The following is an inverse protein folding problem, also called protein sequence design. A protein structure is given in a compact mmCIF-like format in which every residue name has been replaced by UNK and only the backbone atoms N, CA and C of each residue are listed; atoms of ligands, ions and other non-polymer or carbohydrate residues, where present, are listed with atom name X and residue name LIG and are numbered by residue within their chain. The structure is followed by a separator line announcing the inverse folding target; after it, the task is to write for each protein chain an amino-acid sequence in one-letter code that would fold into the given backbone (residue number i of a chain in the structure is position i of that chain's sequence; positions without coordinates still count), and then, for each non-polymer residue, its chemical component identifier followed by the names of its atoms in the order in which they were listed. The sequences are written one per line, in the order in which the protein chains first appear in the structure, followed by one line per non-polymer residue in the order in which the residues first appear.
data_IF_776872680246
#
_entry.id   IF_776872680246
#
_cell.length_a   1.000
_cell.length_b   1.000
_cell.length_c   1.000
_cell.angle_alpha   90.00
_cell.angle_beta   90.00
_cell.angle_gamma   90.00
#
_symmetry.space_group_name_H-M   'P 1'
#
loop_
_entity.id
_entity.type
_entity.pdbx_description
1 polymer ?
#
# COMPACT_ATOMS: atom_id res chain seq x y z
N UNK A 1 -14.85 6.22 34.77
CA UNK A 1 -14.84 5.52 33.55
C UNK A 1 -16.49 6.29 32.86
N UNK A 2 -16.16 6.86 31.52
CA UNK A 2 -17.32 7.15 31.43
C UNK A 2 -17.71 6.45 29.81
N UNK A 3 -18.74 5.53 30.17
CA UNK A 3 -19.21 4.29 28.65
C UNK A 3 -20.44 5.02 28.32
N UNK A 4 -20.49 4.79 26.88
CA UNK A 4 -22.04 5.00 26.39
C UNK A 4 -22.29 3.87 26.09
N UNK A 5 -24.23 3.63 26.38
CA UNK A 5 -25.19 2.47 26.21
C UNK A 5 -26.07 2.82 24.88
N UNK A 6 -26.02 2.24 24.28
CA UNK A 6 -27.24 2.07 23.17
C UNK A 6 -28.27 1.11 23.39
N UNK A 7 -29.51 0.79 23.51
CA UNK A 7 -30.19 -0.13 23.98
C UNK A 7 -31.32 -0.15 22.13
N UNK A 8 -31.89 -1.39 22.23
CA UNK A 8 -32.71 -1.43 21.28
C UNK A 8 -33.99 -0.77 21.72
N UNK A 9 -34.72 -0.34 21.09
CA UNK A 9 -36.19 0.09 21.43
C UNK A 9 -37.13 -0.83 22.59
N UNK A 10 -36.95 -2.09 22.36
CA UNK A 10 -37.54 -3.12 23.33
C UNK A 10 -36.74 -3.48 24.79
N UNK A 11 -35.08 -2.77 24.86
CA UNK A 11 -33.99 -3.05 26.09
C UNK A 11 -34.53 -1.67 26.90
N UNK A 12 -35.12 -0.35 26.10
CA UNK A 12 -35.07 0.39 27.36
C UNK A 12 -35.02 0.67 28.73
N UNK A 13 -33.81 0.99 29.83
CA UNK A 13 -33.94 0.96 31.04
C UNK A 13 -34.00 2.20 31.49
N UNK A 14 -35.13 2.04 32.89
CA UNK A 14 -35.26 3.46 33.21
C UNK A 14 -34.02 4.37 34.02
N UNK A 15 -34.02 5.38 33.92
CA UNK A 15 -33.20 6.30 34.12
C UNK A 15 -32.74 6.36 36.00
N UNK A 16 -31.49 6.01 36.21
CA UNK A 16 -31.22 6.12 37.55
C UNK A 16 -31.12 6.98 38.33
N UNK A 17 -31.29 8.40 37.68
CA UNK A 17 -31.38 9.51 38.15
C UNK A 17 -32.87 9.65 39.30
N UNK A 18 -32.94 9.82 40.63
CA UNK A 18 -34.10 9.87 41.38
C UNK A 18 -34.97 10.98 41.08
N UNK A 19 -36.40 10.91 40.53
CA UNK A 19 -37.14 12.13 40.13
C UNK A 19 -36.94 12.28 37.92
N UNK A 20 -36.24 11.20 37.95
CA UNK A 20 -36.47 11.38 36.51
C UNK A 20 -36.99 9.29 35.91
N UNK A 21 -36.73 8.67 36.13
CA UNK A 21 -37.30 7.52 36.22
C UNK A 21 -38.02 7.18 34.59
N UNK A 22 -37.32 8.01 33.50
CA UNK A 22 -38.03 7.40 32.04
C UNK A 22 -37.28 6.67 31.71
N UNK A 23 -37.30 5.96 30.78
CA UNK A 23 -36.82 5.06 29.95
C UNK A 23 -35.99 5.21 28.46
N UNK A 24 -34.87 5.16 28.85
CA UNK A 24 -33.80 5.80 27.94
C UNK A 24 -33.65 4.37 26.68
N UNK A 25 -33.13 4.81 25.15
CA UNK A 25 -32.43 3.91 24.24
C UNK A 25 -30.97 4.15 24.70
N UNK A 26 -30.73 5.33 24.81
CA UNK A 26 -29.26 6.24 24.75
C UNK A 26 -28.81 6.87 25.98
N UNK A 27 -27.79 6.86 26.08
CA UNK A 27 -27.19 7.39 27.65
C UNK A 27 -25.36 6.57 27.89
N UNK A 28 -25.49 7.53 29.32
CA UNK A 28 -24.20 7.09 29.96
C UNK A 28 -24.62 6.22 31.12
N UNK A 29 -23.30 5.28 31.30
CA UNK A 29 -23.28 4.45 32.23
C UNK A 29 -21.90 5.73 33.03
N UNK A 30 -22.72 5.70 34.56
CA UNK A 30 -21.80 6.53 35.82
C UNK A 30 -21.65 5.30 37.00
N UNK A 31 -20.72 5.87 37.64
CA UNK A 31 -20.68 5.32 38.46
C UNK A 31 -20.82 6.39 39.93
N UNK A 32 -21.69 5.48 40.88
CA UNK A 32 -22.47 7.26 41.83
C UNK A 32 -21.14 6.72 43.00
N UNK A 33 -21.15 7.49 43.94
CA UNK A 33 -20.25 8.08 45.20
C UNK A 33 -20.39 6.97 45.96
N UNK A 34 -20.80 6.11 46.04
CA UNK A 34 -21.17 4.89 46.80
C UNK A 34 -20.82 3.63 45.94
N UNK A 35 -19.99 3.69 44.75
CA UNK A 35 -19.60 3.09 43.67
C UNK A 35 -20.43 1.98 43.03
N UNK A 36 -21.88 2.58 42.89
CA UNK A 36 -22.59 1.47 41.81
C UNK A 36 -23.04 2.11 40.72
N UNK A 37 -22.70 1.20 39.87
CA UNK A 37 -23.19 1.44 38.21
C UNK A 37 -24.85 1.93 37.81
N UNK A 38 -24.88 3.17 37.44
CA UNK A 38 -26.35 3.17 37.38
C UNK A 38 -26.26 3.99 35.62
N UNK A 39 -27.35 3.92 35.18
CA UNK A 39 -27.59 4.41 33.74
C UNK A 39 -28.23 5.79 33.61
N UNK A 40 -27.84 6.77 33.15
CA UNK A 40 -28.76 8.28 32.97
C UNK A 40 -28.81 8.32 31.42
N UNK A 41 -29.91 8.79 30.81
CA UNK A 41 -30.16 9.24 29.92
C UNK A 41 -29.28 10.55 29.03
N UNK A 42 -28.94 10.49 27.85
CA UNK A 42 -28.23 11.66 27.50
C UNK A 42 -28.53 12.84 27.77
N UNK A 43 -29.80 13.26 27.49
CA UNK A 43 -30.56 14.62 28.31
C UNK A 43 -30.51 15.36 29.93
N UNK A 44 -30.51 13.65 30.52
CA UNK A 44 -30.73 13.77 31.58
C UNK A 44 -29.60 14.10 32.54
N UNK A 45 -28.20 13.96 32.23
CA UNK A 45 -27.12 14.79 32.54
C UNK A 45 -27.08 16.22 32.56
N UNK A 46 -27.22 16.38 31.49
CA UNK A 46 -27.66 18.24 31.21
C UNK A 46 -28.18 18.83 32.39
N UNK A 47 -29.38 18.00 32.38
CA UNK A 47 -30.76 18.45 33.22
C UNK A 47 -30.71 18.87 34.96
N UNK A 48 -30.17 17.23 35.49
CA UNK A 48 -29.74 17.11 36.49
C UNK A 48 -28.49 16.91 36.73
N UNK A 49 -27.42 16.70 36.36
CA UNK A 49 -26.14 16.40 36.79
C UNK A 49 -25.20 18.14 36.43
N UNK A 50 -25.74 18.81 36.09
CA UNK A 50 -24.95 20.16 34.79
C UNK A 50 -23.83 19.82 33.86
N UNK A 51 -23.49 18.18 33.46
CA UNK A 51 -22.85 17.73 32.85
C UNK A 51 -23.34 17.37 31.33
N UNK A 52 -23.14 17.92 30.46
CA UNK A 52 -22.91 17.76 29.00
C UNK A 52 -21.82 16.41 28.78
N UNK A 53 -22.40 15.51 29.42
CA UNK A 53 -21.89 14.03 28.48
C UNK A 53 -21.41 13.70 27.51
N UNK A 54 -21.74 14.25 26.57
CA UNK A 54 -21.61 14.07 24.82
C UNK A 54 -19.99 15.19 24.57
N UNK A 55 -19.68 16.36 25.09
CA UNK A 55 -19.20 17.20 25.60
C UNK A 55 -17.93 16.65 26.27
N UNK A 56 -18.33 15.87 27.82
CA UNK A 56 -17.11 15.47 28.05
C UNK A 56 -16.47 13.99 27.47
N UNK A 57 -17.71 13.31 26.74
CA UNK A 57 -16.97 12.16 26.32
C UNK A 57 -15.86 12.93 25.22
N UNK A 58 -16.28 13.48 24.16
CA UNK A 58 -15.89 14.09 22.89
C UNK A 58 -14.32 14.51 23.52
N UNK A 59 -14.11 15.39 24.62
CA UNK A 59 -13.05 15.90 24.64
C UNK A 59 -12.28 14.57 25.82
N UNK A 60 -12.65 13.94 26.15
CA UNK A 60 -11.68 12.35 26.71
C UNK A 60 -11.44 11.94 25.62
N UNK A 61 -12.27 11.56 24.17
CA UNK A 61 -11.34 10.94 22.97
C UNK A 61 -10.76 11.49 22.44
N UNK A 62 -10.66 12.60 22.61
CA UNK A 62 -9.80 14.29 21.80
C UNK A 62 -8.53 13.96 22.32
N UNK A 63 -8.31 13.65 23.69
CA UNK A 63 -7.20 13.64 24.75
C UNK A 63 -6.52 12.07 24.39
N UNK A 64 -6.81 10.94 24.57
CA UNK A 64 -6.79 9.78 24.25
C UNK A 64 -6.26 9.69 23.09
N UNK A 65 -6.83 10.15 21.59
CA UNK A 65 -6.41 9.90 20.73
C UNK A 65 -5.07 10.94 20.43
N UNK A 66 -5.00 11.94 21.16
CA UNK A 66 -3.79 13.05 21.47
C UNK A 66 -2.41 12.08 21.75
N UNK A 67 -2.76 11.85 22.87
CA UNK A 67 -1.79 10.77 23.45
C UNK A 67 -1.38 9.54 22.45
N UNK A 68 -2.58 8.74 21.85
CA UNK A 68 -2.01 7.92 21.21
C UNK A 68 -1.15 8.46 20.46
N UNK A 69 -1.91 9.85 19.42
CA UNK A 69 -0.67 10.03 17.92
C UNK A 69 0.55 10.74 18.43
N UNK A 70 0.99 11.35 20.03
CA UNK A 70 2.39 11.71 20.42
C UNK A 70 2.86 10.09 21.11
N UNK A 71 2.79 9.04 21.19
CA UNK A 71 3.14 7.87 21.32
C UNK A 71 3.88 7.39 20.09
N UNK A 72 2.67 7.25 19.35
CA UNK A 72 3.26 6.83 17.80
C UNK A 72 4.47 7.72 17.42
N UNK A 73 4.22 9.00 17.45
CA UNK A 73 5.51 9.69 16.45
C UNK A 73 6.34 9.76 17.67
N UNK A 74 6.79 9.36 18.94
CA UNK A 74 7.60 9.13 19.56
C UNK A 74 8.60 8.28 19.44
N UNK A 75 7.57 6.66 19.47
CA UNK A 75 8.27 5.47 18.55
C UNK A 75 8.51 5.74 16.92
N UNK A 76 8.32 6.02 16.42
CA UNK A 76 8.76 7.11 14.79
C UNK A 76 10.09 7.66 14.74
N UNK A 77 10.11 8.34 15.95
CA UNK A 77 11.53 9.06 16.00
C UNK A 77 12.52 8.28 16.67
N UNK A 78 12.54 7.53 17.63
CA UNK A 78 13.00 6.64 18.23
C UNK A 78 13.60 5.65 17.09
N UNK A 79 12.89 5.25 16.55
CA UNK A 79 13.47 4.30 15.15
C UNK A 79 13.82 4.72 13.63
N UNK A 80 13.86 5.96 13.40
CA UNK A 80 13.83 7.25 12.73
C UNK A 80 15.68 6.62 12.00
N UNK A 81 16.63 6.35 12.98
CA UNK A 81 18.02 5.99 12.41
C UNK A 81 17.69 4.35 11.51
N UNK A 82 17.00 3.52 12.14
CA UNK A 82 17.19 2.29 10.93
C UNK A 82 16.19 2.80 9.88
N UNK A 83 14.86 3.31 10.50
CA UNK A 83 14.24 3.78 8.90
C UNK A 83 14.74 4.64 8.10
N UNK A 84 15.86 5.63 8.16
CA UNK A 84 16.84 6.18 7.63
C UNK A 84 17.67 5.22 6.64
N UNK A 85 18.27 3.95 7.42
CA UNK A 85 19.13 2.97 6.25
C UNK A 85 18.58 2.13 5.51
N UNK A 86 16.93 2.25 6.27
CA UNK A 86 16.21 1.34 5.20
C UNK A 86 16.01 2.57 3.66
N UNK A 87 15.42 3.17 3.52
CA UNK A 87 15.47 4.77 2.95
C UNK A 87 16.94 4.63 2.15
N UNK A 88 17.55 4.88 2.66
CA UNK A 88 19.06 5.34 1.51
C UNK A 88 19.62 3.88 1.10
N UNK A 89 18.90 2.65 1.46
CA UNK A 89 18.84 1.26 0.60
C UNK A 89 18.51 1.26 -0.42
N UNK A 90 17.28 1.51 0.02
CA UNK A 90 15.76 1.58 -1.12
C UNK A 90 16.38 2.38 -2.36
N UNK A 91 16.95 3.52 -1.53
CA UNK A 91 17.36 4.64 -2.39
C UNK A 91 18.36 4.28 -3.86
N UNK A 92 19.23 3.65 -2.99
CA UNK A 92 20.66 2.77 -3.71
C UNK A 92 19.71 1.81 -4.97
N UNK A 93 19.17 0.90 -4.73
CA UNK A 93 18.59 -0.14 -5.01
C UNK A 93 17.61 0.73 -6.50
N UNK A 94 16.70 1.63 -6.22
CA UNK A 94 16.03 2.45 -7.55
C UNK A 94 16.75 3.24 -8.35
N UNK A 95 17.87 3.45 -7.87
CA UNK A 95 18.89 4.15 -8.80
C UNK A 95 19.31 3.09 -9.94
N UNK A 96 19.66 2.10 -9.16
CA UNK A 96 20.17 1.18 -10.12
C UNK A 96 19.01 0.36 -11.26
N UNK A 97 17.50 0.44 -10.80
CA UNK A 97 16.65 -0.21 -11.40
C UNK A 97 16.33 1.39 -12.73
N UNK A 98 16.15 2.36 -12.07
CA UNK A 98 16.27 3.45 -13.16
C UNK A 98 17.88 3.57 -14.17
N UNK A 99 18.84 3.06 -13.75
CA UNK A 99 19.69 3.18 -14.61
C UNK A 99 20.09 2.17 -15.47
N UNK A 100 19.62 0.70 -15.08
CA UNK A 100 19.21 -0.33 -15.90
C UNK A 100 18.09 -0.76 -16.84
N UNK A 101 16.88 0.65 -16.63
CA UNK A 101 16.23 0.58 -17.39
C UNK A 101 16.23 1.71 -18.77
N UNK A 102 17.58 2.78 -18.04
CA UNK A 102 17.75 3.56 -19.26
C UNK A 102 19.22 2.21 -20.44
N UNK A 103 19.61 1.53 -19.96
CA UNK A 103 20.06 0.42 -20.94
C UNK A 103 19.65 -0.35 -21.39
N UNK A 104 18.46 -0.65 -20.77
CA UNK A 104 17.29 -1.21 -21.50
C UNK A 104 16.50 -0.72 -22.60
N UNK A 105 16.60 0.54 -22.32
CA UNK A 105 15.60 1.45 -23.17
C UNK A 105 16.81 1.68 -24.60
N UNK A 106 18.07 2.18 -24.53
CA UNK A 106 18.69 2.11 -25.70
C UNK A 106 18.82 0.50 -26.57
N UNK A 107 18.82 -0.33 -25.92
CA UNK A 107 19.08 -1.69 -26.18
C UNK A 107 17.85 -2.38 -26.91
N UNK A 108 17.12 -2.38 -26.72
CA UNK A 108 15.70 -3.19 -26.44
C UNK A 108 13.99 -2.22 -26.26
N UNK A 109 14.58 -1.11 -26.68
CA UNK A 109 13.45 -0.14 -26.41
C UNK A 109 11.56 -0.64 -26.39
N UNK A 110 11.70 -1.41 -27.75
CA UNK A 110 9.92 -1.82 -27.95
C UNK A 110 9.57 -2.63 -26.95
N UNK A 111 10.60 -3.64 -26.54
CA UNK A 111 10.33 -4.92 -25.87
C UNK A 111 9.69 -4.12 -24.36
N UNK A 112 11.12 -3.84 -23.48
CA UNK A 112 10.90 -2.17 -22.56
C UNK A 112 9.51 -2.08 -21.77
N UNK A 113 8.80 -1.19 -23.54
CA UNK A 113 7.68 -0.43 -23.52
C UNK A 113 6.76 -1.64 -23.19
N UNK A 114 6.78 -2.74 -23.74
CA UNK A 114 5.57 -3.70 -23.73
C UNK A 114 6.00 -4.38 -22.51
N UNK A 115 6.35 -4.73 -21.74
CA UNK A 115 6.51 -5.45 -20.20
C UNK A 115 6.41 -4.03 -19.68
N UNK A 116 6.76 -3.20 -19.31
CA UNK A 116 6.01 -1.40 -18.54
C UNK A 116 4.58 -2.04 -19.15
N UNK A 117 4.26 -1.78 -19.84
CA UNK A 117 2.54 -2.12 -20.63
C UNK A 117 2.06 -3.21 -19.53
N UNK A 118 2.73 -4.44 -19.87
CA UNK A 118 2.29 -5.43 -19.43
C UNK A 118 1.74 -5.16 -17.88
N UNK A 119 2.96 -4.82 -16.71
CA UNK A 119 3.17 -4.43 -15.53
C UNK A 119 2.13 -3.50 -15.22
N UNK A 120 2.05 -2.89 -15.83
CA UNK A 120 0.52 -1.62 -15.13
C UNK A 120 -0.82 -2.26 -15.57
N UNK A 121 -1.17 -3.18 -16.26
CA UNK A 121 -2.20 -4.18 -16.98
C UNK A 121 -2.16 -5.33 -15.54
N UNK A 122 -1.66 -5.41 -14.60
CA UNK A 122 -1.09 -6.53 -14.35
C UNK A 122 -0.85 -7.63 -14.96
N UNK A 123 -0.67 -7.44 -16.71
CA UNK A 123 -0.03 -9.04 -17.23
C UNK A 123 0.99 -9.21 -16.87
N UNK A 124 1.27 -11.07 -16.60
CA UNK A 124 2.56 -11.25 -16.70
C UNK A 124 2.88 -11.86 -18.04
N UNK A 125 2.05 -12.67 -18.41
CA UNK A 125 2.03 -13.54 -19.73
C UNK A 125 2.61 -12.92 -20.90
N UNK A 126 3.45 -13.83 -21.85
CA UNK A 126 4.25 -13.51 -22.78
C UNK A 126 3.34 -14.28 -23.49
N UNK A 127 2.77 -13.94 -24.46
CA UNK A 127 1.73 -14.46 -25.16
C UNK A 127 2.15 -14.96 -27.04
N UNK A 128 2.11 -16.01 -27.48
CA UNK A 128 2.35 -15.85 -29.21
C UNK A 128 0.86 -16.74 -29.88
N UNK A 129 0.74 -15.87 -30.74
CA UNK A 129 -0.72 -16.25 -31.25
C UNK A 129 -0.17 -17.47 -32.46
N UNK A 130 -0.40 -18.49 -32.76
CA UNK A 130 -0.44 -19.17 -33.61
C UNK A 130 -1.22 -20.01 -34.30
N UNK A 131 -1.32 -20.37 -35.56
CA UNK A 131 -2.56 -21.33 -35.88
C UNK A 131 -2.64 -22.51 -35.37
N UNK A 132 -3.82 -22.97 -35.08
CA UNK A 132 -4.79 -23.97 -35.01
C UNK A 132 -3.88 -25.34 -35.23
N UNK A 133 -3.12 -26.19 -35.09
CA UNK A 133 -3.26 -27.54 -35.22
C UNK A 133 -4.02 -28.14 -36.34
N UNK A 134 -4.34 -29.02 -37.11
CA UNK A 134 -5.74 -29.85 -37.60
C UNK A 134 -6.35 -30.19 -36.75
N UNK A 135 -6.05 -31.05 -36.17
CA UNK A 135 -6.76 -31.59 -34.70
C UNK A 135 -7.01 -30.23 -33.84
N UNK A 136 -6.58 -29.26 -33.57
CA UNK A 136 -7.19 -28.73 -32.76
C UNK A 136 -7.92 -27.92 -33.53
N UNK A 137 -7.67 -27.22 -34.90
CA UNK A 137 -9.07 -26.49 -35.10
C UNK A 137 -10.49 -27.81 -35.56
N UNK A 138 -10.16 -28.87 -35.73
CA UNK A 138 -11.18 -29.62 -35.86
C UNK A 138 -12.20 -29.73 -34.72
N UNK A 139 -11.55 -29.78 -33.49
CA UNK A 139 -12.56 -29.42 -32.15
C UNK A 139 -13.16 -28.34 -31.98
N UNK A 140 -11.91 -27.25 -32.42
CA UNK A 140 -12.86 -25.63 -32.41
C UNK A 140 -13.86 -25.98 -33.26
N UNK A 141 -13.74 -26.47 -34.63
CA UNK A 141 -15.10 -26.18 -35.69
C UNK A 141 -16.51 -26.71 -34.75
N UNK A 142 -15.98 -27.96 -34.27
CA UNK A 142 -17.11 -29.01 -33.60
C UNK A 142 -17.48 -28.38 -32.13
N UNK A 143 -17.26 -28.05 -31.79
CA UNK A 143 -17.15 -27.22 -30.25
C UNK A 143 -17.87 -25.23 -31.38
N UNK A 144 -17.58 -25.08 -31.55
CA UNK A 144 -18.02 -23.17 -32.30
C UNK A 144 -19.09 -23.08 -32.84
N UNK A 145 -19.26 -24.37 -34.11
CA UNK A 145 -20.48 -24.30 -35.10
C UNK A 145 -20.10 -23.71 -36.16
N UNK A 146 -18.29 -23.25 -36.48
CA UNK A 146 -17.70 -22.70 -37.26
C UNK A 146 -16.85 -23.36 -38.21
N UNK A 147 -16.75 -23.16 -39.42
CA UNK A 147 -16.02 -23.27 -40.42
C UNK A 147 -14.51 -23.37 -41.05
N UNK A 148 -13.62 -24.08 -41.56
CA UNK A 148 -12.42 -23.38 -42.59
C UNK A 148 -12.85 -21.87 -42.91
N UNK A 149 -13.60 -21.74 -43.83
CA UNK A 149 -14.20 -20.37 -44.83
C UNK A 149 -14.05 -19.30 -43.78
N UNK A 150 -14.60 -19.54 -42.78
CA UNK A 150 -14.69 -18.89 -41.74
C UNK A 150 -14.14 -18.14 -41.53
N UNK A 151 -12.51 -18.37 -41.42
CA UNK A 151 -11.35 -17.65 -41.25
C UNK A 151 -10.33 -17.47 -42.63
N UNK A 152 -9.63 -16.33 -42.37
CA UNK A 152 -8.61 -16.05 -43.18
C UNK A 152 -7.60 -17.24 -43.00
N UNK A 153 -6.99 -17.32 -44.01
CA UNK A 153 -5.89 -18.61 -44.18
C UNK A 153 -6.42 -20.12 -43.70
N UNK A 154 -7.76 -20.26 -43.68
CA UNK A 154 -8.59 -21.54 -43.23
C UNK A 154 -8.00 -22.35 -42.01
N UNK A 155 -7.46 -21.64 -41.05
CA UNK A 155 -7.47 -22.03 -39.87
C UNK A 155 -7.76 -21.46 -38.42
N UNK A 156 -8.59 -20.99 -37.84
CA UNK A 156 -8.46 -20.29 -36.24
C UNK A 156 -7.28 -20.60 -36.03
N UNK A 157 -6.35 -18.93 -35.37
CA UNK A 157 -5.52 -19.06 -34.17
C UNK A 157 -6.05 -19.42 -32.69
N UNK A 158 -4.91 -19.46 -32.21
CA UNK A 158 -4.47 -19.63 -30.44
C UNK A 158 -3.71 -18.67 -30.04
N UNK A 159 -3.94 -18.14 -28.78
CA UNK A 159 -3.03 -17.82 -27.99
C UNK A 159 -2.28 -18.20 -27.04
N UNK A 160 -0.59 -18.74 -27.11
CA UNK A 160 -0.49 -19.81 -26.13
C UNK A 160 0.72 -18.88 -25.28
N UNK A 161 0.72 -18.93 -23.83
CA UNK A 161 1.68 -18.56 -23.21
C UNK A 161 2.80 -18.88 -23.29
N UNK A 162 4.04 -18.17 -24.17
CA UNK A 162 5.36 -19.01 -24.44
C UNK A 162 6.13 -18.42 -23.06
N UNK A 163 5.95 -17.56 -22.34
CA UNK A 163 6.60 -17.13 -20.86
C UNK A 163 6.24 -16.17 -20.00
N UNK A 164 6.84 -15.82 -18.58
CA UNK A 164 6.13 -15.42 -17.91
C UNK A 164 7.17 -14.47 -17.62
N UNK A 165 7.40 -12.96 -17.54
CA UNK A 165 7.57 -11.66 -16.43
C UNK A 165 7.54 -11.98 -15.64
N UNK A 166 8.78 -12.04 -14.29
CA UNK A 166 8.40 -11.50 -12.97
C UNK A 166 8.82 -9.94 -12.86
N UNK A 167 8.48 -9.66 -11.67
CA UNK A 167 8.82 -8.22 -11.25
C UNK A 167 8.13 -7.12 -11.81
N UNK A 168 7.24 -7.26 -13.02
CA UNK A 168 6.85 -5.64 -13.81
C UNK A 168 5.38 -5.11 -12.69
N UNK A 169 5.43 -5.49 -11.38
CA UNK A 169 4.90 -4.65 -10.46
C UNK A 169 5.83 -3.22 -10.30
N UNK A 170 7.10 -3.40 -10.08
CA UNK A 170 7.89 -2.36 -10.34
C UNK A 170 7.60 -0.94 -11.36
N UNK A 171 7.01 -1.44 -12.37
CA UNK A 171 6.25 0.05 -13.26
C UNK A 171 5.27 0.14 -12.95
N UNK A 172 4.41 -0.04 -12.17
CA UNK A 172 2.89 0.31 -11.77
C UNK A 172 3.18 2.04 -11.08
N UNK A 173 4.56 2.06 -10.32
CA UNK A 173 4.44 3.50 -9.81
C UNK A 173 6.02 3.79 -10.36
N UNK A 174 6.30 5.20 -9.85
CA UNK A 174 7.81 5.39 -10.32
C UNK A 174 8.46 5.48 -8.39
N UNK A 175 9.10 4.47 -8.55
CA UNK A 175 9.68 4.51 -7.13
C UNK A 175 10.65 5.35 -6.25
N UNK A 176 11.62 6.11 -7.33
CA UNK A 176 12.02 7.26 -6.12
C UNK A 176 11.51 8.78 -6.34
N UNK A 177 10.40 8.75 -6.63
CA UNK A 177 9.26 9.69 -6.40
C UNK A 177 8.55 9.22 -4.71
N UNK A 178 8.39 7.95 -5.05
CA UNK A 178 7.45 7.26 -4.07
C UNK A 178 8.33 8.11 -2.80
N UNK A 179 10.03 7.63 -2.88
CA UNK A 179 10.69 7.50 -1.49
C UNK A 179 11.10 9.18 -1.44
N UNK A 180 10.49 10.05 -2.51
CA UNK A 180 10.74 11.37 -1.92
C UNK A 180 9.97 12.55 -1.41
N UNK A 181 8.73 12.28 -1.96
CA UNK A 181 7.62 12.81 -1.62
C UNK A 181 6.83 12.21 -0.67
N UNK A 182 6.77 10.70 -0.78
CA UNK A 182 5.53 10.02 0.16
C UNK A 182 6.22 9.92 1.42
N UNK A 183 7.43 9.29 1.12
CA UNK A 183 8.40 8.89 2.79
C UNK A 183 9.42 9.68 3.13
N UNK A 184 10.04 10.11 2.16
CA UNK A 184 11.37 11.22 3.13
C UNK A 184 11.06 12.20 2.92
N UNK A 185 9.99 13.14 2.50
CA UNK A 185 9.64 14.26 3.00
C UNK A 185 8.40 14.43 3.90
N UNK A 186 7.68 13.83 4.70
CA UNK A 186 7.11 13.26 5.91
C UNK A 186 7.70 13.24 6.95
N UNK A 187 9.04 11.89 6.82
CA UNK A 187 9.74 11.81 8.24
C UNK A 187 10.93 12.95 7.94
N UNK A 188 11.01 13.62 7.44
CA UNK A 188 12.03 14.97 7.62
C UNK A 188 11.56 15.77 8.27
N UNK A 189 10.33 15.91 7.66
CA UNK A 189 9.40 17.02 8.30
C UNK A 189 9.15 17.08 9.97
N UNK A 190 8.88 15.47 9.98
CA UNK A 190 8.67 14.59 11.55
C UNK A 190 10.02 15.44 12.56
N UNK A 191 11.15 14.73 11.69
CA UNK A 191 12.47 14.89 12.49
C UNK A 191 12.71 16.56 12.77
N UNK A 192 12.85 17.83 11.58
CA UNK A 192 12.86 19.34 12.24
C UNK A 192 12.07 19.21 13.08
N UNK A 193 11.33 19.18 14.05
CA UNK A 193 10.15 18.71 15.02
C UNK A 193 11.12 19.57 15.90
N UNK A 194 11.66 20.39 16.63
CA UNK A 194 12.71 20.31 17.86
C UNK A 194 11.89 19.45 19.47
N UNK A 195 12.40 18.76 20.05
CA UNK A 195 12.33 18.31 21.03
C UNK A 195 11.11 19.08 21.97
N UNK A 196 11.93 19.91 22.34
CA UNK A 196 10.76 21.42 22.86
C UNK A 196 9.54 21.77 22.19
N UNK A 197 9.89 21.78 20.97
CA UNK A 197 8.11 22.16 19.84
C UNK A 197 7.23 20.86 20.29
N UNK A 198 7.69 19.93 20.05
CA UNK A 198 6.94 18.56 20.01
C UNK A 198 6.16 18.51 21.67
N UNK A 199 6.99 18.86 22.49
CA UNK A 199 5.74 18.61 23.94
C UNK A 199 4.55 19.62 23.64
N UNK A 200 4.63 20.67 23.06
CA UNK A 200 3.59 21.56 23.02
C UNK A 200 2.53 21.63 21.79
N UNK A 201 2.88 20.55 20.94
CA UNK A 201 1.94 20.96 19.92
C UNK A 201 0.71 20.66 19.82
N UNK A 202 -0.11 20.93 19.20
CA UNK A 202 -1.64 21.31 19.10
C UNK A 202 -2.12 19.59 19.07
N UNK A 203 -3.57 19.29 19.37
CA UNK A 203 -4.09 18.01 19.20
C UNK A 203 -4.33 17.85 17.48
N UNK A 204 -4.38 18.82 16.71
CA UNK A 204 -4.55 19.08 15.11
C UNK A 204 -3.18 18.91 14.42
N UNK A 205 -2.35 19.42 15.23
CA UNK A 205 -1.12 19.10 15.02
C UNK A 205 -0.58 17.75 15.22
N UNK A 206 -0.69 17.38 16.17
CA UNK A 206 -0.16 15.72 16.35
C UNK A 206 -1.10 14.94 15.39
N UNK A 207 -2.35 14.97 15.31
CA UNK A 207 -3.11 14.58 14.11
C UNK A 207 -2.48 13.84 12.60
N UNK A 208 -2.10 15.06 12.18
CA UNK A 208 -1.52 15.11 10.95
C UNK A 208 -0.27 15.09 10.75
N UNK A 209 0.80 15.45 11.82
CA UNK A 209 1.60 14.37 11.89
C UNK A 209 1.82 13.42 12.29
N UNK A 210 0.96 12.37 12.98
CA UNK A 210 0.77 11.17 13.18
C UNK A 210 0.25 10.45 11.58
N UNK A 211 -0.77 11.22 11.01
CA UNK A 211 -1.11 10.60 10.04
C UNK A 211 -0.07 10.74 9.01
N UNK A 212 0.72 11.97 8.53
CA UNK A 212 1.23 11.84 7.70
C UNK A 212 2.22 10.68 7.76
N UNK A 213 3.23 10.43 9.14
CA UNK A 213 4.58 9.98 9.33
C UNK A 213 4.30 8.01 9.20
N UNK A 214 2.66 7.77 9.76
CA UNK A 214 2.17 6.64 9.31
C UNK A 214 1.73 6.14 8.12
N UNK A 215 1.35 7.47 7.15
CA UNK A 215 1.16 7.09 5.64
C UNK A 215 2.86 6.89 5.62
N UNK A 216 3.40 7.67 5.63
CA UNK A 216 5.06 7.46 4.97
C UNK A 216 5.48 5.82 5.45
N UNK A 217 5.21 5.69 6.72
CA UNK A 217 5.95 4.06 7.23
C UNK A 217 4.92 2.89 6.40
N UNK A 218 3.72 3.34 5.77
CA UNK A 218 3.27 2.16 5.17
C UNK A 218 3.49 1.98 4.01
N UNK A 219 4.07 3.40 3.09
CA UNK A 219 4.79 3.23 1.86
C UNK A 219 6.12 2.87 2.30
N UNK A 220 7.11 3.05 2.89
CA UNK A 220 8.36 2.43 3.30
C UNK A 220 7.81 1.25 3.01
N UNK A 221 7.27 0.41 3.61
CA UNK A 221 7.02 -1.59 3.36
C UNK A 221 6.46 -1.61 1.98
N UNK A 222 5.98 -0.70 1.25
CA UNK A 222 5.34 -1.18 -0.14
C UNK A 222 6.43 -1.07 -1.11
N UNK A 223 7.51 0.08 -0.52
CA UNK A 223 9.02 0.68 -1.48
C UNK A 223 9.29 -0.66 -1.44
N UNK A 224 9.63 -0.95 0.16
CA UNK A 224 10.45 -2.62 0.30
C UNK A 224 10.21 -3.93 -0.29
N UNK A 225 8.71 -3.81 -0.86
CA UNK A 225 8.00 -4.97 -1.54
C UNK A 225 8.47 -5.07 -2.99
N UNK A 226 8.45 -3.36 -3.43
CA UNK A 226 8.56 -3.11 -5.00
C UNK A 226 10.29 -3.16 -5.63
N UNK A 227 11.28 -3.39 -4.58
CA UNK A 227 12.27 -3.52 -4.29
C UNK A 227 12.54 -4.89 -5.03
N UNK A 228 12.14 -5.90 -4.24
CA UNK A 228 11.73 -7.22 -4.37
C UNK A 228 10.93 -7.86 -5.96
N UNK A 229 10.47 -6.29 -6.39
CA UNK A 229 10.00 -6.81 -7.63
C UNK A 229 10.82 -6.51 -8.88
N UNK A 230 11.54 -5.40 -8.45
CA UNK A 230 12.29 -4.99 -9.51
C UNK A 230 13.65 -5.98 -9.06
N UNK A 231 14.33 -6.54 -8.39
CA UNK A 231 15.34 -7.34 -8.67
C UNK A 231 15.04 -8.88 -9.20
N UNK A 232 13.47 -9.18 -8.93
CA UNK A 232 12.86 -10.17 -9.80
C UNK A 232 12.88 -10.08 -11.55
N UNK A 233 12.76 -8.83 -11.61
CA UNK A 233 12.36 -8.07 -13.13
C UNK A 233 13.82 -8.11 -13.48
N UNK A 234 14.54 -7.38 -13.34
CA UNK A 234 16.09 -7.21 -13.61
C UNK A 234 17.42 -8.27 -13.78
N UNK A 235 16.45 -9.63 -12.96
CA UNK A 235 17.46 -10.61 -13.05
C UNK A 235 17.67 -11.08 -14.46
N UNK A 236 18.73 -11.34 -14.61
CA UNK A 236 19.18 -11.99 -16.36
C UNK A 236 18.61 -12.80 -17.04
N UNK A 237 17.98 -14.06 -15.82
CA UNK A 237 17.37 -15.07 -16.90
C UNK A 237 15.61 -14.56 -17.17
N UNK A 238 15.07 -13.53 -16.08
CA UNK A 238 14.14 -13.08 -16.87
C UNK A 238 13.92 -12.05 -17.66
N UNK A 239 15.54 -11.08 -17.73
CA UNK A 239 15.63 -10.34 -19.01
C UNK A 239 15.78 -11.02 -19.97
N UNK A 240 16.14 -12.43 -20.21
CA UNK A 240 16.23 -13.37 -21.52
C UNK A 240 14.88 -13.61 -22.12
N UNK A 241 13.67 -13.52 -21.17
CA UNK A 241 12.51 -13.76 -21.82
C UNK A 241 11.91 -12.32 -22.73
N UNK A 242 12.61 -11.70 -22.89
CA UNK A 242 12.57 -10.31 -24.03
C UNK A 242 12.87 -10.51 -25.02
N UNK A 243 13.43 -11.70 -25.41
CA UNK A 243 13.90 -12.33 -26.52
C UNK A 243 12.51 -13.05 -27.34
N UNK A 244 11.45 -13.91 -26.61
CA UNK A 244 10.64 -14.09 -26.77
C UNK A 244 9.20 -13.47 -27.05
N UNK A 245 9.38 -11.79 -26.94
CA UNK A 245 8.94 -10.29 -27.66
C UNK A 245 9.64 -10.05 -28.36
N UNK A 246 10.30 -10.60 -29.38
CA UNK A 246 10.77 -10.35 -30.40
C UNK A 246 12.29 -9.69 -30.52
N UNK A 247 12.78 -9.48 -28.90
CA UNK A 247 14.01 -8.82 -29.05
C UNK A 247 15.16 -9.40 -30.21
N UNK A 248 16.08 -8.49 -30.09
CA UNK A 248 17.34 -9.00 -31.21
C UNK A 248 18.51 -10.14 -29.75
N UNK A 249 18.64 -11.05 -30.25
CA UNK A 249 19.41 -11.97 -29.22
C UNK A 249 20.46 -11.42 -28.52
N UNK A 250 21.65 -10.65 -29.53
CA UNK A 250 23.02 -10.45 -29.63
C UNK A 250 22.90 -8.69 -28.72
N UNK A 251 21.95 -7.87 -29.38
CA UNK A 251 21.43 -6.80 -28.50
C UNK A 251 21.32 -6.59 -27.14
N UNK A 252 19.92 -8.01 -26.78
CA UNK A 252 19.44 -8.00 -25.28
C UNK A 252 20.51 -8.64 -24.83
N UNK A 253 21.65 -9.40 -25.32
CA UNK A 253 23.03 -10.21 -23.97
C UNK A 253 23.94 -9.10 -24.01
N UNK A 254 24.07 -8.26 -24.72
CA UNK A 254 24.93 -7.07 -24.13
C UNK A 254 24.64 -6.31 -23.25
N UNK A 255 23.31 -6.18 -23.23
CA UNK A 255 22.12 -5.29 -22.35
C UNK A 255 22.24 -6.06 -20.92
N UNK A 256 21.93 -7.32 -20.73
CA UNK A 256 21.65 -8.13 -19.68
C UNK A 256 23.10 -8.16 -19.05
N UNK A 257 24.61 -8.24 -19.54
CA UNK A 257 25.68 -8.13 -19.21
C UNK A 257 25.78 -6.77 -18.02
N UNK A 258 25.56 -5.74 -18.96
CA UNK A 258 25.77 -4.48 -18.66
C UNK A 258 25.29 -4.48 -17.17
N UNK A 259 23.52 -4.83 -17.51
CA UNK A 259 22.45 -4.62 -15.92
C UNK A 259 23.18 -5.56 -15.27
N UNK A 260 23.49 -6.69 -15.22
CA UNK A 260 24.02 -7.59 -14.24
C UNK A 260 25.19 -7.18 -13.70
N UNK A 261 26.49 -6.64 -14.20
CA UNK A 261 27.27 -5.51 -13.42
C UNK A 261 26.91 -4.67 -12.76
N UNK A 262 25.91 -3.77 -13.42
CA UNK A 262 25.06 -2.87 -12.09
C UNK A 262 24.74 -3.57 -10.88
N UNK A 263 23.99 -4.40 -11.27
CA UNK A 263 23.47 -5.11 -10.01
C UNK A 263 24.08 -5.66 -9.34
N UNK A 264 25.50 -5.99 -9.41
CA UNK A 264 26.73 -7.11 -8.42
C UNK A 264 27.09 -6.29 -8.06
N UNK A 265 27.74 -4.87 -8.44
CA UNK A 265 28.58 -3.84 -7.55
C UNK A 265 28.18 -3.20 -6.23
N UNK A 266 26.92 -3.81 -5.45
CA UNK A 266 26.77 -3.42 -4.49
C UNK A 266 26.74 -4.14 -3.18
N UNK A 267 27.10 -5.46 -3.25
CA UNK A 267 27.22 -6.68 -2.12
C UNK A 267 28.75 -6.45 -1.77
N UNK A 268 29.23 -5.95 -2.21
CA UNK A 268 30.86 -5.61 -1.53
C UNK A 268 31.48 -3.69 -1.16
N UNK A 269 30.04 -3.26 -0.52
CA UNK A 269 30.14 -1.84 0.20
C UNK A 269 29.34 -1.85 1.65
N UNK A 270 29.08 -2.80 2.22
CA UNK A 270 28.33 -3.01 3.41
C UNK A 270 28.99 -3.34 4.27
N UNK A 271 30.35 -4.42 4.44
CA UNK A 271 31.14 -4.44 5.23
C UNK A 271 32.48 -3.22 5.92
#
# INVERSE_FOLDING_TARGET
MIDGYDFAKIDEYPCGIKGCATKHQHGYLVVTTDGIITNIGNRCGKKYLDLDFTRVKKSYLAKRKASNNLESLKKIRSEYASIKQTIDRLRNSFEKFSESQKILYRSVQTQLWQAMHMGRQGSRDIRRTRRMSKREASIHYAQTNTHSKDYEGRRPSIDEVVGRLDGLSVFKEEPLELLKSEISAPLTALMSISDFSFDFLSEKDLENHSRSANKAIRQLNKADALEDQGYRFYNPENLALLELMGADKSTLLEAINKVSLLMENSSSASD
#
